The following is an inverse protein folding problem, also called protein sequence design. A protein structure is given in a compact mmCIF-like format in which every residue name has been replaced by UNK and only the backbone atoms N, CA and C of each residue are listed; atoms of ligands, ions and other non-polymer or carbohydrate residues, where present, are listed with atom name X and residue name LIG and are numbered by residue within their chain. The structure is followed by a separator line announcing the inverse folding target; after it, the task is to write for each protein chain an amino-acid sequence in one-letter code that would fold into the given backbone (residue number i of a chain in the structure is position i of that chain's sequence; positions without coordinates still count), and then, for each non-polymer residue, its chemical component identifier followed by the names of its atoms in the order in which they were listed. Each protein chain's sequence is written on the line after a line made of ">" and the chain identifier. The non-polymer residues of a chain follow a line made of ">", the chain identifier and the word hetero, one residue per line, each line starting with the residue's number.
data_IF_556492203382
#
_entry.id   IF_556492203382
#
_cell.length_a   1.000
_cell.length_b   1.000
_cell.length_c   1.000
_cell.angle_alpha   90.00
_cell.angle_beta   90.00
_cell.angle_gamma   90.00
#
_symmetry.space_group_name_H-M   'P 1'
#
loop_
_entity.id
_entity.type
_entity.pdbx_description
1 polymer ?
#
# COMPACT_ATOMS: atom_id res chain seq x y z
N UNK A 1 8.29 -28.10 -7.27
CA UNK A 1 8.55 -26.44 -6.89
C UNK A 1 7.22 -26.16 -6.70
N UNK A 2 6.83 -25.54 -7.79
CA UNK A 2 5.66 -24.40 -7.71
C UNK A 2 4.56 -25.11 -6.79
N UNK A 3 4.05 -26.51 -6.41
CA UNK A 3 3.45 -27.22 -5.88
C UNK A 3 3.71 -27.15 -4.14
N UNK A 4 4.98 -26.59 -3.76
CA UNK A 4 5.94 -26.82 -3.08
C UNK A 4 5.44 -25.18 -2.46
N UNK A 5 5.76 -24.17 -3.47
CA UNK A 5 5.57 -22.85 -3.37
C UNK A 5 4.12 -22.17 -2.64
N UNK A 6 3.15 -23.45 -3.24
CA UNK A 6 1.51 -22.91 -3.33
C UNK A 6 1.25 -23.35 -1.88
N UNK A 7 1.94 -24.36 -1.40
CA UNK A 7 1.97 -25.00 0.20
C UNK A 7 1.98 -23.84 1.64
N UNK A 8 2.87 -23.44 0.97
CA UNK A 8 3.77 -22.28 1.89
C UNK A 8 3.02 -21.23 1.59
N UNK A 9 3.04 -20.91 0.12
CA UNK A 9 1.96 -18.98 0.66
C UNK A 9 0.52 -19.25 0.55
N UNK A 10 -0.31 -20.91 1.08
CA UNK A 10 -1.55 -20.78 1.66
C UNK A 10 -1.67 -20.67 2.67
N UNK A 11 -0.47 -21.59 4.02
CA UNK A 11 0.01 -21.64 5.00
C UNK A 11 0.57 -20.68 5.98
N UNK A 12 1.03 -20.10 5.21
CA UNK A 12 1.70 -18.73 5.80
C UNK A 12 0.79 -17.70 6.48
N UNK A 13 0.65 -17.27 7.57
CA UNK A 13 0.58 -16.24 8.54
C UNK A 13 0.42 -14.59 7.97
N UNK A 14 1.98 -14.60 7.73
CA UNK A 14 2.37 -13.29 7.27
C UNK A 14 2.04 -12.41 6.03
N UNK A 15 2.09 -11.29 6.14
CA UNK A 15 1.49 -10.99 4.57
C UNK A 15 0.04 -11.26 3.98
N UNK A 16 -1.23 -11.40 4.92
CA UNK A 16 -2.49 -12.21 4.58
C UNK A 16 -2.87 -11.00 3.54
N UNK A 17 -2.21 -9.84 3.37
CA UNK A 17 -3.26 -9.11 2.95
C UNK A 17 -2.55 -9.28 1.37
N UNK A 18 -1.32 -9.21 1.18
CA UNK A 18 -1.25 -9.48 -0.79
C UNK A 18 -1.49 -10.91 -0.54
N UNK A 19 -1.59 -11.91 0.04
CA UNK A 19 -2.29 -13.39 -0.22
C UNK A 19 -3.62 -13.23 -0.80
N UNK A 20 -4.72 -12.12 0.09
CA UNK A 20 -6.01 -11.34 -0.35
C UNK A 20 -5.75 -11.23 -1.91
N UNK A 21 -4.85 -9.92 -2.87
CA UNK A 21 -4.85 -9.58 -3.34
C UNK A 21 -4.10 -10.61 -4.93
N UNK A 22 -3.09 -11.79 -4.19
CA UNK A 22 -2.51 -12.30 -5.36
C UNK A 22 -2.57 -13.88 -4.24
N UNK A 23 -4.17 -14.84 -4.77
CA UNK A 23 -4.27 -15.97 -4.02
C UNK A 23 -3.48 -16.85 -4.63
N UNK A 24 -2.74 -16.44 -5.66
CA UNK A 24 -2.30 -17.56 -6.73
C UNK A 24 -0.39 -17.12 -6.58
N UNK A 25 0.35 -18.03 -6.30
CA UNK A 25 1.77 -18.04 -6.71
C UNK A 25 1.72 -18.82 -8.56
N UNK A 26 2.34 -18.13 -9.10
CA UNK A 26 2.76 -18.27 -10.28
C UNK A 26 3.70 -17.64 -11.33
N UNK A 27 4.17 -18.50 -12.06
CA UNK A 27 5.70 -17.92 -12.72
C UNK A 27 5.11 -16.84 -13.99
N UNK A 28 4.02 -16.58 -14.16
CA UNK A 28 3.54 -15.33 -14.57
C UNK A 28 4.04 -14.29 -13.95
N UNK A 29 4.82 -12.94 -14.17
CA UNK A 29 4.88 -11.85 -13.57
C UNK A 29 3.70 -11.26 -13.91
N UNK A 30 3.73 -10.30 -12.44
CA UNK A 30 2.16 -9.54 -12.57
C UNK A 30 2.69 -7.95 -13.74
N UNK A 31 1.83 -7.72 -13.81
CA UNK A 31 2.40 -6.09 -14.65
C UNK A 31 2.02 -5.11 -13.83
N UNK A 32 2.67 -4.94 -12.80
CA UNK A 32 2.58 -3.67 -11.99
C UNK A 32 3.73 -3.17 -11.53
N UNK A 33 3.28 -1.59 -11.64
CA UNK A 33 4.85 -0.88 -10.93
C UNK A 33 5.07 -0.64 -10.04
N UNK A 34 6.47 -0.21 -9.82
CA UNK A 34 7.27 -0.32 -8.59
C UNK A 34 6.59 0.40 -7.26
N UNK A 35 5.62 1.33 -8.11
CA UNK A 35 4.77 2.55 -6.76
C UNK A 35 3.82 1.62 -6.14
N UNK A 36 2.51 0.95 -7.55
CA UNK A 36 2.04 -0.27 -6.89
C UNK A 36 2.06 -1.63 -5.99
N UNK A 37 3.35 -1.88 -6.41
CA UNK A 37 3.78 -3.04 -5.57
C UNK A 37 3.97 -2.22 -4.09
N UNK A 38 4.97 -1.23 -4.06
CA UNK A 38 4.64 -0.33 -2.39
C UNK A 38 3.73 0.02 -1.73
N UNK A 39 2.67 0.39 -2.73
CA UNK A 39 1.53 0.73 -1.69
C UNK A 39 0.70 -0.79 -1.72
N UNK A 40 0.50 -1.85 -2.21
CA UNK A 40 -0.08 -2.88 -1.83
C UNK A 40 0.65 -3.96 -0.77
N UNK A 41 2.10 -4.01 -0.44
CA UNK A 41 2.85 -4.27 0.69
C UNK A 41 2.94 -3.17 1.49
N UNK A 42 2.16 -2.07 1.37
CA UNK A 42 2.23 -1.32 2.25
C UNK A 42 3.70 -0.13 2.77
N UNK A 43 4.60 -0.35 2.23
CA UNK A 43 6.14 0.26 1.97
C UNK A 43 6.38 1.48 1.39
N UNK A 44 6.85 2.18 1.44
CA UNK A 44 7.26 3.23 0.87
C UNK A 44 7.98 4.64 1.79
N UNK A 45 6.70 5.70 1.69
CA UNK A 45 6.77 6.70 1.89
C UNK A 45 5.94 7.16 2.96
N UNK A 46 5.27 6.06 3.61
CA UNK A 46 4.33 6.16 4.66
C UNK A 46 4.61 6.17 6.44
N UNK A 47 4.34 6.62 6.55
CA UNK A 47 5.02 6.70 8.24
C UNK A 47 4.51 5.64 9.38
N UNK A 48 3.56 4.77 8.87
CA UNK A 48 2.96 3.42 9.25
C UNK A 48 4.12 2.92 9.41
N UNK A 49 4.95 2.41 7.75
CA UNK A 49 6.31 1.48 7.37
C UNK A 49 7.24 2.35 7.99
N UNK A 50 7.62 3.69 7.83
CA UNK A 50 8.83 3.93 8.99
C UNK A 50 8.78 3.81 10.09
N UNK A 51 7.79 4.12 10.90
CA UNK A 51 8.00 3.86 12.26
C UNK A 51 8.01 2.31 13.14
N UNK A 52 7.75 1.10 11.96
CA UNK A 52 7.77 0.22 12.27
C UNK A 52 9.41 -0.12 11.73
N UNK A 53 9.71 0.56 11.36
CA UNK A 53 11.63 0.10 10.83
C UNK A 53 12.36 0.54 11.47
N UNK A 54 11.82 1.25 12.66
CA UNK A 54 12.59 2.27 13.07
C UNK A 54 12.54 3.60 12.59
N UNK A 55 12.71 4.25 11.15
CA UNK A 55 12.87 5.36 10.26
C UNK A 55 12.23 6.49 10.56
N UNK A 56 11.61 6.41 11.34
CA UNK A 56 10.60 7.67 11.62
C UNK A 56 10.07 7.24 13.14
N UNK A 57 10.02 8.41 14.01
CA UNK A 57 9.05 8.65 15.28
C UNK A 57 8.09 8.10 15.34
N UNK A 58 7.15 8.45 14.46
CA UNK A 58 5.80 8.56 14.72
C UNK A 58 4.98 7.94 13.47
N UNK A 59 3.96 7.21 13.78
CA UNK A 59 3.25 6.49 12.53
C UNK A 59 1.90 7.71 11.82
N UNK A 60 2.05 8.70 12.20
CA UNK A 60 0.90 9.88 12.06
C UNK A 60 1.09 10.43 10.83
N UNK A 61 0.61 10.99 9.75
CA UNK A 61 0.60 12.06 8.82
C UNK A 61 0.38 13.07 9.66
N UNK A 62 1.07 14.12 8.95
CA UNK A 62 0.74 15.28 8.81
C UNK A 62 -0.61 16.02 9.14
N UNK A 63 -1.87 15.40 9.31
CA UNK A 63 -3.50 15.41 9.23
C UNK A 63 -3.68 14.61 10.15
N UNK A 64 -2.83 14.16 11.05
CA UNK A 64 -3.02 13.31 12.31
C UNK A 64 -4.13 12.18 11.76
N UNK A 65 -3.97 11.42 10.90
CA UNK A 65 -4.26 10.28 10.94
C UNK A 65 -3.17 8.92 10.64
N UNK A 66 -3.43 7.66 11.21
CA UNK A 66 -1.97 6.98 10.79
C UNK A 66 -2.25 6.56 9.14
N UNK A 67 -0.51 6.96 9.40
CA UNK A 67 -0.55 7.31 7.68
C UNK A 67 0.13 5.96 6.84
N UNK A 68 -1.09 5.73 7.16
CA UNK A 68 -0.98 4.09 6.21
C UNK A 68 -1.66 4.22 4.90
N UNK A 69 -1.16 3.30 3.63
CA UNK A 69 -1.45 3.14 2.09
C UNK A 69 -3.24 3.63 2.12
N UNK A 70 -4.08 3.29 2.93
CA UNK A 70 -5.17 3.07 2.89
C UNK A 70 -5.93 4.64 3.55
N UNK A 71 -5.14 4.91 4.54
CA UNK A 71 -5.64 6.57 4.91
C UNK A 71 -5.41 7.90 3.54
N UNK A 72 -3.97 7.20 3.00
CA UNK A 72 -3.81 8.43 2.07
C UNK A 72 -4.54 8.35 0.83
N UNK A 73 -5.12 6.84 0.58
CA UNK A 73 -5.45 6.60 -0.43
C UNK A 73 -7.27 6.87 -0.63
N UNK A 74 -8.01 7.44 0.83
CA UNK A 74 -9.44 7.27 1.42
C UNK A 74 -10.09 8.53 1.80
N UNK A 75 -8.91 8.54 2.74
CA UNK A 75 -9.35 10.02 3.95
C UNK A 75 -8.49 11.01 4.02
N UNK A 76 -7.04 11.01 3.92
CA UNK A 76 -6.16 12.16 4.18
C UNK A 76 -6.45 13.49 3.29
N UNK A 77 -6.44 14.52 4.53
CA UNK A 77 -6.72 15.89 3.43
C UNK A 77 -4.94 15.85 2.45
N UNK A 78 -4.29 15.75 3.07
CA UNK A 78 -3.23 15.67 1.29
C UNK A 78 -3.40 15.45 0.37
N UNK A 79 -3.80 14.52 0.58
CA UNK A 79 -4.37 13.15 -0.72
C UNK A 79 -5.69 13.43 -1.25
N UNK A 80 -6.14 14.30 -1.63
CA UNK A 80 -7.57 14.59 -1.61
C UNK A 80 -8.40 14.40 -3.32
N UNK A 81 -7.07 14.86 -3.97
CA UNK A 81 -7.23 14.84 -5.93
C UNK A 81 -7.13 13.17 -5.83
N UNK A 82 -6.40 12.21 -4.92
CA UNK A 82 -6.19 10.91 -5.25
C UNK A 82 -7.15 9.94 -4.46
N UNK A 83 -8.27 10.47 -3.76
CA UNK A 83 -9.07 9.57 -3.40
C UNK A 83 -9.89 8.55 -3.98
N UNK A 84 -10.04 7.61 -3.19
CA UNK A 84 -10.80 6.04 -4.11
C UNK A 84 -12.14 6.05 -2.89
N UNK A 85 -13.07 5.90 -2.89
CA UNK A 85 -14.57 5.18 -2.03
C UNK A 85 -13.75 4.49 -1.09
N UNK A 86 -13.69 5.03 -0.09
CA UNK A 86 -13.63 4.30 1.48
C UNK A 86 -13.82 2.05 1.21
N UNK A 87 -13.27 1.39 1.81
CA UNK A 87 -13.68 0.25 2.01
C UNK A 87 -15.02 0.44 3.30
N UNK A 88 -15.86 -0.47 2.93
CA UNK A 88 -16.96 -0.59 4.63
C UNK A 88 -16.26 -1.34 5.38
N UNK A 89 -15.90 -1.07 6.55
CA UNK A 89 -15.88 -1.41 7.82
C UNK A 89 -15.14 -2.98 8.36
N UNK A 90 -15.66 -3.52 7.41
CA UNK A 90 -14.98 -4.73 7.71
C UNK A 90 -14.23 -5.36 6.04
N UNK A 91 -14.24 -4.51 4.98
CA UNK A 91 -14.21 -5.32 3.92
C UNK A 91 -12.80 -4.56 3.66
N UNK A 92 -11.63 -4.44 4.06
CA UNK A 92 -10.41 -3.96 3.96
C UNK A 92 -9.85 -4.88 3.16
N UNK A 93 -9.27 -6.24 2.48
CA UNK A 93 -9.19 -6.75 1.71
C UNK A 93 -9.45 -7.05 0.60
N UNK A 94 -11.33 -6.97 0.25
CA UNK A 94 -11.86 -6.74 -0.49
C UNK A 94 -11.80 -5.37 -1.54
N UNK A 95 -11.69 -4.31 -1.04
CA UNK A 95 -10.89 -3.42 -1.22
C UNK A 95 -9.48 -3.22 -1.58
N UNK A 96 -8.86 -3.67 -1.24
CA UNK A 96 -7.25 -3.80 -2.08
C UNK A 96 -7.25 -4.19 -3.50
N UNK A 97 -8.34 -5.55 -3.16
CA UNK A 97 -8.36 -6.77 -4.66
C UNK A 97 -8.97 -6.09 -5.50
N UNK A 98 -9.96 -4.84 -5.35
CA UNK A 98 -11.03 -3.96 -6.34
C UNK A 98 -10.06 -3.25 -6.65
N UNK A 99 -9.07 -2.23 -5.61
CA UNK A 99 -7.76 -1.37 -6.31
C UNK A 99 -6.65 -1.79 -7.36
N UNK A 100 -6.41 -3.38 -6.83
CA UNK A 100 -5.36 -3.94 -7.18
C UNK A 100 -5.84 -4.39 -9.21
N UNK A 101 -7.38 -4.95 -9.07
CA UNK A 101 -7.94 -5.55 -10.51
C UNK A 101 -8.43 -4.15 -11.67
N UNK A 102 -8.28 -2.93 -10.97
CA UNK A 102 -8.95 -1.91 -11.42
C UNK A 102 -7.98 -0.88 -12.62
N UNK A 103 -7.57 -0.54 -13.65
CA UNK A 103 -6.49 -0.06 -14.29
C UNK A 103 -6.11 1.29 -13.98
N UNK A 104 -7.54 2.13 -13.81
CA UNK A 104 -7.83 3.83 -13.36
C UNK A 104 -7.42 4.29 -12.37
N UNK A 105 -7.75 3.20 -11.07
CA UNK A 105 -7.42 2.84 -9.80
C UNK A 105 -5.37 3.10 -9.27
N UNK A 106 -5.37 1.51 -10.24
CA UNK A 106 -3.65 1.47 -9.95
C UNK A 106 -3.25 2.66 -10.41
N UNK A 107 -3.45 3.64 -12.10
CA UNK A 107 -3.13 4.71 -12.21
C UNK A 107 -2.96 5.53 -11.25
N UNK A 108 -4.39 6.06 -10.03
CA UNK A 108 -4.52 6.80 -9.42
C UNK A 108 -3.21 6.31 -8.01
N UNK A 109 -3.13 5.14 -7.61
CA UNK A 109 -2.51 4.25 -6.31
C UNK A 109 -0.59 5.37 -7.16
N UNK A 110 -0.16 4.70 -8.56
CA UNK A 110 1.07 5.04 -8.62
C UNK A 110 1.01 6.76 -8.77
N UNK A 111 0.07 7.57 -9.16
CA UNK A 111 0.14 9.01 -9.31
C UNK A 111 0.04 9.41 -7.83
N UNK A 112 -0.39 8.59 -6.64
CA UNK A 112 -0.47 9.13 -5.26
C UNK A 112 0.83 9.12 -4.57
N UNK A 113 1.68 7.35 -4.62
CA UNK A 113 3.04 7.59 -4.95
C UNK A 113 4.32 8.13 -5.00
N UNK A 114 3.80 8.75 -6.52
CA UNK A 114 4.64 9.59 -7.29
C UNK A 114 4.53 10.94 -6.43
N UNK A 115 3.13 11.52 -5.77
CA UNK A 115 3.12 12.59 -5.05
C UNK A 115 4.06 12.40 -3.71
N UNK A 116 3.55 11.57 -3.00
CA UNK A 116 4.06 11.36 -1.98
C UNK A 116 5.51 11.47 -1.65
N UNK A 117 6.77 10.63 -2.50
CA UNK A 117 7.99 10.74 -2.50
C UNK A 117 8.23 11.79 -3.06
N UNK A 118 8.04 13.11 -3.91
CA UNK A 118 8.10 14.03 -4.18
C UNK A 118 7.97 14.91 -2.47
N UNK A 119 6.79 14.90 -1.84
CA UNK A 119 6.52 15.53 -0.40
C UNK A 119 7.87 14.98 0.78
N UNK A 120 8.03 13.86 0.62
CA UNK A 120 8.90 13.24 1.65
C UNK A 120 10.60 13.60 1.24
N UNK A 121 10.70 14.07 0.10
CA UNK A 121 12.04 14.46 -0.15
C UNK A 121 12.31 16.37 -0.36
N UNK A 122 10.81 16.96 -0.15
CA UNK A 122 11.15 17.95 0.24
C UNK A 122 11.09 18.33 1.79
N UNK A 123 11.25 17.56 2.27
CA UNK A 123 11.59 17.90 4.01
C UNK A 123 12.90 17.82 4.20
N UNK A 124 12.73 19.12 5.07
CA UNK A 124 14.15 19.35 5.69
C UNK A 124 14.60 18.18 6.55
N UNK A 125 15.67 17.55 6.77
CA UNK A 125 16.13 16.64 7.87
C UNK A 125 16.44 16.97 8.63
N UNK A 126 15.77 15.95 9.60
CA UNK A 126 15.67 16.56 11.13
C UNK A 126 17.17 16.43 11.71
N UNK A 127 17.25 17.87 11.72
CA UNK A 127 18.38 18.18 13.10
C UNK A 127 18.64 17.63 13.77
#
# INVERSE_FOLDING_TARGET
>A
MLATWRMAWDDGDTGSLIHNIIPKVSLQPIKWTRNEVLFFIGHGPFPSFLQRFNLAETSFCSYRGIGTPMHYATVCLLTTSYHMAPPSQQQHPVWFRSVANNSESRRKVDNLLHFLQRETSNRPDPN
#
